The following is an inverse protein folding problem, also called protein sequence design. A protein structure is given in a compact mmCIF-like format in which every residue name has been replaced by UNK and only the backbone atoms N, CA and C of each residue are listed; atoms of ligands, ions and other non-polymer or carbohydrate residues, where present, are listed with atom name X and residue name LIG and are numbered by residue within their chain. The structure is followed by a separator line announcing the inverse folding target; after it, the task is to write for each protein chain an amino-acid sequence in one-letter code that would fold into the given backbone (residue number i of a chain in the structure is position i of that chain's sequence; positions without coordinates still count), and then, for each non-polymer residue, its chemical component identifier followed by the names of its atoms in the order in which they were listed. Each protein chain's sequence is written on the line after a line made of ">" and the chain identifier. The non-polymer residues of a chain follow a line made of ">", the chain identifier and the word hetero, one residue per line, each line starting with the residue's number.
data_IF_629159421447
#
_entry.id   IF_629159421447
#
_cell.length_a   1.000
_cell.length_b   1.000
_cell.length_c   1.000
_cell.angle_alpha   90.00
_cell.angle_beta   90.00
_cell.angle_gamma   90.00
#
_symmetry.space_group_name_H-M   'P 1'
#
loop_
_entity.id
_entity.type
_entity.pdbx_description
1 polymer ?
#
# COMPACT_ATOMS: atom_id res chain seq x y z
N UNK A 1 -5.97 10.74 -16.62
CA UNK A 1 -6.67 10.11 -15.14
C UNK A 1 -6.24 9.19 -14.54
N UNK A 2 -5.43 9.07 -13.58
CA UNK A 2 -5.54 7.90 -12.58
C UNK A 2 -6.87 6.84 -11.76
N UNK A 3 -7.06 5.90 -11.51
CA UNK A 3 -7.68 4.80 -11.57
C UNK A 3 -9.08 5.33 -10.10
N UNK A 4 -8.23 6.17 -9.23
CA UNK A 4 -8.70 6.73 -7.90
C UNK A 4 -9.00 8.17 -8.32
N UNK A 5 -8.80 8.98 -9.19
CA UNK A 5 -8.59 10.58 -9.27
C UNK A 5 -10.03 11.37 -9.05
N UNK A 6 -10.81 10.10 -9.53
CA UNK A 6 -12.31 10.77 -9.56
C UNK A 6 -13.13 10.34 -7.93
N UNK A 7 -12.63 9.69 -7.36
CA UNK A 7 -13.29 9.60 -6.46
C UNK A 7 -13.13 9.81 -4.73
N UNK A 8 -13.02 11.15 -4.79
CA UNK A 8 -13.16 12.13 -3.75
C UNK A 8 -13.79 11.94 -2.30
N UNK A 9 -14.77 11.13 -2.27
CA UNK A 9 -15.68 10.92 -1.72
C UNK A 9 -15.62 9.48 -1.35
N UNK A 10 -14.55 8.67 -1.17
CA UNK A 10 -14.21 7.34 -1.00
C UNK A 10 -14.04 7.55 0.45
N UNK A 11 -14.89 7.01 1.36
CA UNK A 11 -14.34 6.50 2.23
C UNK A 11 -13.32 4.82 2.72
N UNK A 12 -13.79 3.88 1.73
CA UNK A 12 -13.53 2.82 1.92
C UNK A 12 -13.31 1.73 0.88
N UNK A 13 -11.63 1.57 0.64
CA UNK A 13 -10.90 1.02 -0.64
C UNK A 13 -10.56 -0.31 -0.24
N UNK A 14 -11.28 -1.12 -0.60
CA UNK A 14 -10.57 -3.12 -0.58
C UNK A 14 -9.42 -3.69 -1.97
N UNK A 15 -8.82 -3.91 -1.07
CA UNK A 15 -7.88 -4.33 -2.36
C UNK A 15 -7.10 -5.49 -1.67
N UNK A 16 -7.02 -6.38 -0.53
CA UNK A 16 -6.76 -7.75 0.26
C UNK A 16 -7.16 -8.61 -0.50
N UNK A 17 -5.94 -9.62 -0.43
CA UNK A 17 -6.66 -10.66 -1.25
C UNK A 17 -6.09 -10.79 -2.30
N UNK A 18 -5.53 -9.86 -3.11
CA UNK A 18 -5.23 -9.84 -4.81
C UNK A 18 -3.90 -10.20 -5.09
N UNK A 19 -3.54 -9.69 -6.65
CA UNK A 19 -2.32 -10.74 -6.94
C UNK A 19 -1.09 -8.84 -7.16
N UNK A 20 -1.39 -7.75 -6.46
CA UNK A 20 -0.64 -6.64 -6.44
C UNK A 20 0.33 -7.17 -5.86
N UNK A 21 1.76 -6.39 -6.86
CA UNK A 21 3.18 -6.07 -6.47
C UNK A 21 3.46 -4.94 -6.27
N UNK A 22 2.67 -3.63 -6.64
CA UNK A 22 2.99 -2.45 -5.79
C UNK A 22 1.51 -1.49 -6.40
N UNK A 23 1.81 -0.28 -6.06
CA UNK A 23 0.44 0.93 -6.16
C UNK A 23 1.28 1.70 -7.10
N UNK A 24 0.84 2.21 -8.16
CA UNK A 24 1.46 3.01 -8.97
C UNK A 24 1.48 4.53 -8.02
N UNK A 25 2.68 5.23 -8.30
CA UNK A 25 2.94 6.56 -7.81
C UNK A 25 1.53 7.49 -8.01
N UNK A 26 1.14 8.41 -6.62
CA UNK A 26 -0.11 9.02 -6.89
C UNK A 26 -1.26 8.24 -7.12
N UNK A 27 -1.84 6.73 -6.63
CA UNK A 27 -2.43 6.38 -7.14
C UNK A 27 -3.87 6.73 -6.25
N UNK A 28 -3.27 6.91 -4.44
CA UNK A 28 -4.13 7.22 -3.68
C UNK A 28 -4.50 8.68 -3.23
N UNK A 29 -3.59 9.53 -4.11
CA UNK A 29 -3.47 11.02 -3.91
C UNK A 29 -4.93 12.10 -3.26
N UNK A 30 -5.85 11.91 -5.05
CA UNK A 30 -6.99 12.08 -4.47
C UNK A 30 -8.60 11.61 -3.21
N UNK A 31 -8.00 10.57 -2.58
CA UNK A 31 -9.00 9.65 -1.97
C UNK A 31 -8.61 10.60 -0.54
N UNK A 32 -9.10 11.93 -0.69
CA UNK A 32 -9.21 12.95 0.38
C UNK A 32 -9.82 11.95 2.02
N UNK A 33 -11.15 11.60 1.02
CA UNK A 33 -12.07 11.14 2.10
C UNK A 33 -11.88 9.80 3.19
N UNK A 34 -10.76 9.16 2.61
CA UNK A 34 -10.41 7.60 2.84
C UNK A 34 -9.89 7.27 3.98
N UNK A 35 -10.93 6.84 5.08
CA UNK A 35 -10.80 6.56 6.34
C UNK A 35 -10.58 4.63 6.95
N UNK A 36 -11.20 3.96 5.80
CA UNK A 36 -10.24 2.63 5.87
C UNK A 36 -9.48 1.92 4.50
N UNK A 37 -8.45 1.18 4.72
CA UNK A 37 -8.07 0.88 3.36
C UNK A 37 -7.68 -0.57 4.23
N UNK A 38 -7.99 -1.23 3.02
CA UNK A 38 -7.38 -2.81 3.16
C UNK A 38 -6.53 -3.49 2.16
N UNK A 39 -4.86 -3.75 2.52
CA UNK A 39 -3.97 -4.28 1.84
C UNK A 39 -3.58 -5.80 1.77
N UNK A 40 -3.63 -6.08 3.11
CA UNK A 40 -2.69 -7.73 3.51
C UNK A 40 -3.44 -8.59 2.21
N UNK A 41 -2.77 -9.64 1.98
CA UNK A 41 -3.31 -10.82 1.50
C UNK A 41 -2.31 -10.52 -0.11
N UNK A 42 -1.68 -9.26 -0.21
CA UNK A 42 -0.99 -9.08 -1.79
C UNK A 42 0.43 -9.53 -1.52
N UNK A 43 0.75 -9.90 -2.47
CA UNK A 43 2.50 -10.00 -2.96
C UNK A 43 3.36 -9.28 -3.08
N UNK A 44 2.94 -8.21 -2.21
CA UNK A 44 3.66 -6.85 -2.41
C UNK A 44 5.36 -7.02 -2.55
N UNK A 45 5.83 -6.74 -3.74
CA UNK A 45 7.26 -6.82 -4.19
C UNK A 45 7.92 -5.31 -3.60
N UNK A 46 8.81 -5.75 -2.42
CA UNK A 46 9.58 -4.77 -1.44
C UNK A 46 10.83 -4.70 -2.12
N UNK A 47 11.30 -5.48 -3.34
CA UNK A 47 12.81 -5.06 -3.77
C UNK A 47 12.56 -4.18 -4.78
N UNK A 48 11.89 -4.07 -5.80
CA UNK A 48 11.34 -3.12 -6.14
C UNK A 48 11.57 -1.77 -5.84
N UNK A 49 12.22 -0.73 -6.43
CA UNK A 49 11.97 1.22 -5.63
C UNK A 49 10.29 1.49 -6.30
N UNK A 50 9.82 0.93 -7.02
CA UNK A 50 8.14 1.13 -7.02
C UNK A 50 7.23 1.61 -6.06
N UNK A 51 8.35 -0.20 -4.98
CA UNK A 51 7.15 0.14 -3.27
C UNK A 51 7.30 1.26 -2.92
N UNK A 52 8.55 2.33 -2.86
CA UNK A 52 8.73 3.39 -2.02
C UNK A 52 7.28 4.50 -1.79
N UNK A 53 6.73 4.55 -3.15
CA UNK A 53 5.51 5.46 -2.73
C UNK A 53 4.43 4.53 -1.90
N UNK A 54 3.70 3.63 -1.79
CA UNK A 54 3.23 2.99 -1.05
C UNK A 54 3.81 2.62 0.06
N UNK A 55 5.28 2.23 0.49
CA UNK A 55 5.51 2.49 1.99
C UNK A 55 5.55 3.44 2.07
N UNK A 56 5.59 4.65 1.90
CA UNK A 56 6.10 5.66 2.39
C UNK A 56 4.27 6.51 2.68
N UNK A 57 3.17 5.87 1.69
CA UNK A 57 1.59 5.97 2.06
C UNK A 57 1.19 5.66 3.16
N UNK A 58 1.50 4.01 3.25
CA UNK A 58 1.19 3.27 4.57
C UNK A 58 1.93 3.90 5.84
N UNK A 59 3.29 4.44 5.40
CA UNK A 59 3.49 5.25 6.92
C UNK A 59 3.06 5.84 7.17
N UNK A 60 2.63 6.95 6.64
CA UNK A 60 1.87 8.30 6.82
C UNK A 60 0.79 8.51 6.68
N UNK A 61 -0.11 6.72 6.60
CA UNK A 61 -1.72 7.12 6.61
C UNK A 61 -1.98 5.48 7.57
N UNK A 62 -1.01 5.31 8.55
CA UNK A 62 -1.18 3.99 9.37
C UNK A 62 -2.25 3.63 10.01
N UNK A 63 -3.18 5.28 10.70
CA UNK A 63 -4.02 5.27 11.16
C UNK A 63 -5.55 4.35 10.30
N UNK A 64 -5.42 4.45 9.35
CA UNK A 64 -6.30 4.13 8.15
C UNK A 64 -5.81 2.44 7.49
N UNK A 65 -5.18 1.57 8.15
CA UNK A 65 -4.65 0.78 7.64
C UNK A 65 -5.01 -0.49 8.20
N UNK A 66 -6.05 -1.13 8.06
CA UNK A 66 -6.38 -2.26 8.53
C UNK A 66 -6.28 -3.50 8.33
N UNK A 67 -6.77 -4.44 9.21
CA UNK A 67 -7.29 -6.33 9.07
C UNK A 67 -8.56 -6.73 9.49
N UNK A 68 -9.15 -7.61 9.11
CA UNK A 68 -10.33 -7.95 9.42
C UNK A 68 -11.43 -7.06 9.01
N UNK A 69 -12.37 -7.15 10.03
CA UNK A 69 -13.37 -6.27 9.95
C UNK A 69 -13.30 -4.81 10.32
N UNK A 70 -12.45 -4.15 11.08
CA UNK A 70 -12.44 -3.30 11.80
C UNK A 70 -11.20 -2.90 12.12
N UNK A 71 -9.98 -3.67 12.43
CA UNK A 71 -8.85 -3.63 13.12
C UNK A 71 -7.78 -2.86 12.14
N UNK A 72 -7.65 -1.85 12.89
CA UNK A 72 -6.37 -1.00 12.76
C UNK A 72 -5.21 -1.63 12.51
N UNK A 73 -4.48 -2.20 11.32
CA UNK A 73 -2.74 -2.62 11.71
C UNK A 73 -2.31 -2.40 10.39
N UNK A 74 -1.31 -1.08 11.21
CA UNK A 74 -0.34 -0.71 9.42
C UNK A 74 0.68 -1.72 9.28
N UNK A 75 0.47 -2.72 9.97
CA UNK A 75 1.57 -3.99 9.54
C UNK A 75 0.88 -5.19 8.40
N UNK A 76 -0.23 -4.72 7.99
CA UNK A 76 -1.30 -6.08 7.40
C UNK A 76 -0.34 -6.17 6.20
N UNK A 77 -0.22 -5.23 5.51
CA UNK A 77 0.91 -5.06 4.28
C UNK A 77 1.87 -5.38 4.82
N UNK A 78 2.24 -7.00 4.14
CA UNK A 78 3.84 -7.59 3.94
C UNK A 78 4.24 -7.94 2.75
N UNK A 79 5.43 -7.08 2.80
CA UNK A 79 6.59 -7.92 1.90
C UNK A 79 6.20 -8.69 1.33
N UNK A 80 6.42 -9.80 0.49
CA UNK A 80 6.46 -11.23 -0.39
C UNK A 80 8.23 -11.56 -0.31
N UNK A 81 7.74 -12.70 0.46
CA UNK A 81 9.41 -13.45 0.83
C UNK A 81 9.79 -13.16 2.15
N UNK A 82 10.04 -12.25 2.44
CA UNK A 82 10.23 -11.25 3.72
C UNK A 82 9.08 -11.65 5.07
N UNK A 83 8.41 -11.13 4.37
CA UNK A 83 6.74 -10.92 5.85
C UNK A 83 7.00 -9.76 6.33
N UNK A 84 8.21 -9.30 5.89
CA UNK A 84 8.31 -6.92 6.43
C UNK A 84 7.36 -6.53 6.30
N UNK A 85 7.00 -5.67 7.30
CA UNK A 85 6.28 -4.67 6.96
C UNK A 85 6.41 -4.08 5.77
N UNK A 86 5.46 -3.56 4.85
CA UNK A 86 5.74 -2.64 3.57
C UNK A 86 6.04 -1.06 4.53
N UNK A 87 5.46 -0.55 5.13
CA UNK A 87 5.55 1.00 5.62
C UNK A 87 7.03 0.83 6.14
N UNK A 88 7.76 -0.56 6.65
CA UNK A 88 9.14 -0.18 7.10
C UNK A 88 10.16 -0.34 6.55
N UNK A 89 9.72 -0.44 4.51
CA UNK A 89 10.65 -0.21 3.58
C UNK A 89 11.17 0.73 3.25
N UNK A 90 12.51 0.81 2.91
CA UNK A 90 13.04 2.40 2.75
C UNK A 90 13.96 1.97 1.55
N UNK A 91 14.55 3.14 0.82
CA UNK A 91 15.34 3.16 -0.40
C UNK A 91 16.79 2.41 -0.44
N UNK A 92 17.16 2.90 0.71
CA UNK A 92 18.34 1.27 1.04
C UNK A 92 18.24 0.37 0.79
N UNK A 93 16.94 -0.62 1.24
CA UNK A 93 16.28 -1.49 1.15
C UNK A 93 16.33 -1.96 -0.57
N UNK A 94 15.65 -1.13 -1.69
CA UNK A 94 15.18 -1.32 -2.92
C UNK A 94 16.11 -1.06 -3.68
N UNK A 95 15.86 -1.61 -5.04
CA UNK A 95 16.84 -1.39 -6.43
C UNK A 95 15.74 -1.21 -7.47
N UNK A 96 15.93 0.25 -8.54
CA UNK A 96 15.15 -0.05 -9.67
C UNK A 96 15.51 -1.51 -10.76
N UNK A 97 16.91 -1.74 -10.68
CA UNK A 97 17.45 -2.96 -11.65
C UNK A 97 16.72 -4.34 -11.13
N UNK A 98 16.16 -4.22 -9.40
CA UNK A 98 14.91 -5.50 -8.97
C UNK A 98 13.92 -5.32 -9.08
N UNK A 99 13.04 -4.15 -10.55
CA UNK A 99 11.62 -3.83 -10.81
C UNK A 99 11.62 -4.98 -12.55
N UNK A 100 10.66 -5.32 -12.43
CA UNK A 100 10.37 -6.44 -13.64
C UNK A 100 10.09 -5.35 -15.31
#
# INVERSE_FOLDING_TARGET
>A
PGVFDRLTQLTQLELQSNQLKSIPRGAFDNLKSLTHIWLFGNPWDCQCTDILYMSGWVAQHSGIVGEGWWTVNPDSAKCSGTNTPVRAVTEASTSPSKCP
#
